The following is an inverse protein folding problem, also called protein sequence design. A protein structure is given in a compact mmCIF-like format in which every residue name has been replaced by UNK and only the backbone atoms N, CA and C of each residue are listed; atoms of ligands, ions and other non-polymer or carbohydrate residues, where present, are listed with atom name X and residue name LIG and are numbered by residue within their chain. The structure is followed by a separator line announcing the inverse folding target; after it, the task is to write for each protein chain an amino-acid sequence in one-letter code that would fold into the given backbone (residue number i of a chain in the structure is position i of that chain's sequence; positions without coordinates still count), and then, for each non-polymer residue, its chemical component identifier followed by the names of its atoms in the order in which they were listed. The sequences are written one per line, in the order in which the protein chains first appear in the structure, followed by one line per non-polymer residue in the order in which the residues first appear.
data_IF_172911620583
#
_entry.id   IF_172911620583
#
_cell.length_a   1.000
_cell.length_b   1.000
_cell.length_c   1.000
_cell.angle_alpha   90.00
_cell.angle_beta   90.00
_cell.angle_gamma   90.00
#
_symmetry.space_group_name_H-M   'P 1'
#
loop_
_entity.id
_entity.type
_entity.pdbx_description
1 polymer ?
#
# COMPACT_ATOMS: atom_id res chain seq x y z
N UNK A 1 3.47 -3.53 -8.70
CA UNK A 1 1.55 -3.11 -8.61
C UNK A 1 1.88 -2.29 -9.78
N UNK A 2 0.53 -2.22 -10.61
CA UNK A 2 0.76 -2.21 -12.22
C UNK A 2 1.52 -1.68 -12.61
N UNK A 3 2.77 -2.34 -12.82
CA UNK A 3 3.71 -2.45 -13.72
C UNK A 3 3.80 -2.57 -15.17
N UNK A 4 2.78 -3.55 -15.50
CA UNK A 4 2.08 -3.84 -16.53
C UNK A 4 1.34 -2.42 -17.62
N UNK A 5 0.42 -2.59 -17.17
CA UNK A 5 -0.47 -1.01 -17.10
C UNK A 5 0.48 0.26 -17.33
N UNK A 6 1.19 0.42 -16.24
CA UNK A 6 2.11 2.02 -16.27
C UNK A 6 3.17 1.45 -17.44
N UNK A 7 3.69 0.48 -17.89
CA UNK A 7 4.75 0.70 -18.96
C UNK A 7 4.05 1.15 -20.36
N UNK A 8 2.46 0.11 -20.31
CA UNK A 8 1.53 0.33 -21.69
C UNK A 8 1.23 1.66 -21.94
N UNK A 9 0.70 2.18 -20.91
CA UNK A 9 0.45 3.73 -20.75
C UNK A 9 1.87 4.66 -21.13
N UNK A 10 2.35 4.45 -20.69
CA UNK A 10 4.02 5.17 -21.08
C UNK A 10 4.92 5.06 -22.80
N UNK A 11 4.17 3.96 -23.07
CA UNK A 11 4.50 3.56 -24.35
C UNK A 11 3.69 4.67 -25.36
N UNK A 12 2.23 4.65 -25.40
CA UNK A 12 1.20 5.44 -25.82
C UNK A 12 1.60 6.40 -25.61
N UNK A 13 1.85 7.09 -24.89
CA UNK A 13 2.56 8.96 -24.38
C UNK A 13 3.66 9.11 -25.00
N UNK A 14 4.87 8.06 -25.03
CA UNK A 14 5.98 8.33 -26.06
C UNK A 14 5.88 8.68 -27.69
N UNK A 15 4.93 8.12 -27.82
CA UNK A 15 4.32 8.16 -29.89
C UNK A 15 3.87 9.43 -29.39
N UNK A 16 3.18 10.07 -28.66
CA UNK A 16 3.28 11.84 -28.63
C UNK A 16 4.47 12.59 -28.50
N UNK A 17 5.52 12.47 -28.05
CA UNK A 17 6.69 12.63 -27.61
C UNK A 17 7.55 13.07 -29.17
N UNK A 18 7.89 15.03 -29.06
CA UNK A 18 7.77 15.10 -30.41
C UNK A 18 7.21 15.87 -32.02
N UNK A 19 5.77 15.69 -31.01
CA UNK A 19 4.49 16.55 -31.99
C UNK A 19 4.24 17.54 -30.98
N UNK A 20 4.54 18.70 -32.28
CA UNK A 20 4.58 20.33 -32.12
C UNK A 20 3.01 20.39 -31.49
N UNK A 21 2.13 19.88 -32.18
CA UNK A 21 0.48 20.12 -31.94
C UNK A 21 -0.37 19.12 -31.54
N UNK A 22 -1.01 19.32 -31.01
CA UNK A 22 -2.33 18.34 -30.51
C UNK A 22 -3.12 18.26 -31.89
N UNK A 23 -3.18 17.47 -32.58
CA UNK A 23 -4.20 16.88 -33.72
C UNK A 23 -5.09 16.07 -33.54
N UNK A 24 -6.49 15.90 -34.11
CA UNK A 24 -7.35 15.16 -33.92
C UNK A 24 -6.59 13.59 -34.24
N UNK A 25 -6.07 13.53 -35.35
CA UNK A 25 -5.67 12.36 -35.39
C UNK A 25 -4.33 11.55 -34.63
N UNK A 26 -3.77 12.58 -33.92
CA UNK A 26 -2.38 11.98 -33.42
C UNK A 26 -3.15 11.61 -31.76
N UNK A 27 -4.47 12.58 -31.23
CA UNK A 27 -4.96 12.32 -30.13
C UNK A 27 -5.78 10.91 -30.53
N UNK A 28 -6.59 10.60 -31.41
CA UNK A 28 -7.61 9.74 -31.56
C UNK A 28 -6.41 8.37 -31.54
N UNK A 29 -5.34 8.18 -32.42
CA UNK A 29 -4.25 7.33 -32.12
C UNK A 29 -3.92 6.83 -30.71
N UNK A 30 -3.15 8.08 -29.66
CA UNK A 30 -3.07 7.95 -28.69
C UNK A 30 -4.18 7.18 -27.31
N UNK A 31 -5.28 7.84 -27.93
CA UNK A 31 -6.65 6.86 -26.93
C UNK A 31 -6.92 5.92 -27.54
N UNK A 32 -6.88 5.30 -28.56
CA UNK A 32 -6.28 3.71 -29.03
C UNK A 32 -5.98 3.07 -28.17
N UNK A 33 -4.40 3.18 -28.02
CA UNK A 33 -3.13 2.72 -27.48
C UNK A 33 -3.69 2.77 -26.22
N UNK A 34 -4.15 3.78 -25.05
CA UNK A 34 -4.77 4.19 -24.16
C UNK A 34 -5.82 3.08 -23.83
N UNK A 35 -6.64 2.80 -24.23
CA UNK A 35 -7.83 2.19 -24.62
C UNK A 35 -7.50 0.21 -24.48
N UNK A 36 -6.47 0.23 -25.71
CA UNK A 36 -5.88 -1.38 -25.59
C UNK A 36 -4.97 -1.59 -24.49
N UNK A 37 -4.27 -1.20 -23.65
CA UNK A 37 -3.69 -1.11 -22.61
C UNK A 37 -4.66 -0.95 -21.10
N UNK A 38 -5.72 -0.37 -20.79
CA UNK A 38 -6.77 -0.45 -19.91
C UNK A 38 -7.43 -2.32 -20.42
N UNK A 39 -7.66 -2.17 -21.73
CA UNK A 39 -8.39 -3.53 -21.73
C UNK A 39 -7.48 -4.96 -21.71
N UNK A 40 -6.17 -4.81 -21.99
CA UNK A 40 -4.67 -5.51 -21.35
C UNK A 40 -4.73 -5.65 -20.05
N UNK A 41 -5.19 -4.71 -19.47
CA UNK A 41 -4.76 -4.61 -18.09
C UNK A 41 -6.15 -5.25 -17.17
N UNK A 42 -7.42 -6.10 -17.93
CA UNK A 42 -8.33 -6.40 -17.62
C UNK A 42 -8.80 -5.13 -17.42
N UNK A 43 -9.60 -3.94 -17.45
CA UNK A 43 -10.51 -3.20 -17.17
C UNK A 43 -11.66 -3.10 -17.98
N UNK A 44 -13.06 -3.42 -17.38
CA UNK A 44 -13.96 -3.52 -18.07
C UNK A 44 -14.35 -2.98 -19.19
N UNK A 45 -14.65 -3.49 -20.12
CA UNK A 45 -14.78 -2.64 -21.60
C UNK A 45 -15.53 -1.48 -21.42
N UNK A 46 -16.29 -1.15 -21.19
CA UNK A 46 -17.75 -0.34 -20.83
C UNK A 46 -17.08 0.67 -20.38
N UNK A 47 -16.28 0.56 -18.98
CA UNK A 47 -15.01 1.41 -18.27
C UNK A 47 -14.28 2.02 -19.19
N UNK A 48 -13.48 1.61 -19.68
CA UNK A 48 -12.02 1.45 -20.39
C UNK A 48 -12.81 2.31 -21.80
N UNK A 49 -14.08 2.17 -22.33
CA UNK A 49 -14.36 2.82 -23.50
C UNK A 49 -14.91 4.21 -23.07
N UNK A 50 -15.72 4.22 -21.78
CA UNK A 50 -15.96 5.64 -21.34
C UNK A 50 -14.99 6.81 -21.02
N UNK A 51 -13.99 6.19 -20.12
CA UNK A 51 -12.70 6.94 -19.69
C UNK A 51 -12.43 7.47 -21.03
N UNK A 52 -12.18 6.69 -22.16
CA UNK A 52 -11.24 7.02 -23.15
C UNK A 52 -11.97 7.97 -24.26
N UNK A 53 -13.13 7.59 -24.35
CA UNK A 53 -14.00 8.95 -24.79
C UNK A 53 -14.14 9.93 -23.43
N UNK A 54 -14.21 9.94 -22.79
CA UNK A 54 -14.25 11.75 -21.85
C UNK A 54 -12.52 12.21 -22.14
N UNK A 55 -11.69 11.56 -22.15
CA UNK A 55 -9.71 11.29 -22.28
C UNK A 55 -10.00 12.57 -24.08
N UNK A 56 -10.56 11.77 -24.96
CA UNK A 56 -10.39 11.66 -26.11
C UNK A 56 -11.33 13.63 -26.46
N UNK A 57 -12.72 13.78 -25.67
CA UNK A 57 -13.06 15.30 -25.46
C UNK A 57 -12.20 15.81 -24.96
N UNK A 58 -12.09 16.09 -24.02
CA UNK A 58 -11.29 17.43 -23.23
C UNK A 58 -9.71 17.19 -23.67
N UNK A 59 -9.11 16.42 -24.03
CA UNK A 59 -7.87 16.86 -24.97
C UNK A 59 -8.31 17.58 -26.69
N UNK A 60 -9.38 17.21 -27.01
CA UNK A 60 -9.66 18.13 -28.17
C UNK A 60 -10.58 19.31 -28.13
N UNK A 61 -11.09 19.34 -26.73
CA UNK A 61 -11.72 20.71 -26.16
C UNK A 61 -10.86 22.03 -25.49
N UNK A 62 -9.74 21.47 -25.58
CA UNK A 62 -8.37 22.74 -24.79
C UNK A 62 -7.49 23.38 -25.66
N UNK A 63 -7.36 24.36 -25.47
CA UNK A 63 -6.66 25.07 -26.28
C UNK A 63 -5.43 24.61 -25.69
N UNK A 64 -4.13 24.58 -26.22
CA UNK A 64 -2.94 23.65 -25.90
C UNK A 64 -2.15 25.65 -25.41
N UNK A 65 -1.86 25.75 -24.55
CA UNK A 65 -1.47 26.54 -23.75
C UNK A 65 -0.07 26.57 -24.03
N UNK A 66 0.90 27.08 -24.56
CA UNK A 66 2.16 27.61 -25.71
C UNK A 66 3.43 26.91 -24.70
N UNK A 67 3.40 26.83 -23.09
CA UNK A 67 4.31 26.21 -22.74
C UNK A 67 3.96 24.83 -22.07
N UNK A 68 2.85 24.08 -22.36
CA UNK A 68 2.64 22.90 -22.03
C UNK A 68 2.68 21.70 -23.36
N UNK A 69 3.49 20.91 -23.51
CA UNK A 69 3.45 19.64 -24.66
C UNK A 69 2.59 18.90 -24.58
N UNK A 70 1.94 19.00 -25.83
CA UNK A 70 1.13 17.84 -26.04
C UNK A 70 0.79 16.25 -25.51
N UNK A 71 2.22 15.58 -25.22
CA UNK A 71 2.05 14.47 -24.57
C UNK A 71 1.60 14.79 -22.85
N UNK A 72 2.55 16.02 -22.18
CA UNK A 72 2.14 16.32 -20.65
C UNK A 72 0.63 16.56 -20.35
N UNK A 73 0.20 17.43 -21.46
CA UNK A 73 -1.11 17.43 -21.37
C UNK A 73 -2.38 16.51 -21.41
N UNK A 74 -2.27 15.43 -22.41
CA UNK A 74 -2.68 13.94 -22.40
C UNK A 74 -2.56 13.44 -21.06
N UNK A 75 -1.50 13.29 -20.37
CA UNK A 75 -0.75 12.77 -19.34
C UNK A 75 -1.69 13.02 -18.34
N UNK A 76 -1.83 14.13 -18.54
CA UNK A 76 -2.76 15.45 -16.62
C UNK A 76 -4.04 14.71 -17.31
N UNK A 77 -4.34 14.72 -18.56
CA UNK A 77 -6.23 14.69 -18.73
C UNK A 77 -6.46 13.15 -17.84
N UNK A 78 -5.23 12.32 -18.51
CA UNK A 78 -5.37 10.80 -18.31
C UNK A 78 -5.45 10.75 -16.78
N UNK A 79 -4.52 10.83 -16.00
CA UNK A 79 -4.65 11.51 -14.55
C UNK A 79 -5.72 11.83 -14.01
N UNK A 80 -6.69 12.69 -14.43
CA UNK A 80 -7.63 13.48 -13.87
C UNK A 80 -8.78 12.23 -13.73
N UNK A 81 -9.04 11.67 -15.00
CA UNK A 81 -10.27 10.62 -15.51
C UNK A 81 -9.66 9.26 -14.63
N UNK A 82 -8.44 9.06 -14.63
CA UNK A 82 -8.36 7.93 -13.58
C UNK A 82 -8.32 7.97 -12.48
N UNK A 83 -8.41 8.94 -11.98
CA UNK A 83 -9.17 9.59 -10.40
C UNK A 83 -10.38 9.68 -10.20
N UNK A 84 -11.02 10.45 -11.45
CA UNK A 84 -12.05 10.57 -11.21
C UNK A 84 -13.22 8.76 -11.67
N UNK A 85 -12.46 8.22 -12.37
CA UNK A 85 -13.17 6.49 -12.61
C UNK A 85 -12.69 6.23 -11.09
N UNK A 86 -11.76 5.77 -10.47
CA UNK A 86 -11.28 5.38 -9.22
C UNK A 86 -12.56 6.05 -7.78
N UNK A 87 -13.10 7.08 -8.11
CA UNK A 87 -13.89 8.19 -7.00
C UNK A 87 -13.58 9.60 -6.52
N UNK A 88 -12.51 9.65 -7.45
CA UNK A 88 -11.87 11.49 -7.43
C UNK A 88 -11.59 11.70 -6.35
N UNK A 89 -12.58 11.37 -5.17
CA UNK A 89 -11.96 11.98 -3.54
C UNK A 89 -11.59 10.55 -2.89
N UNK A 90 -10.87 10.78 -1.81
CA UNK A 90 -11.07 9.67 -1.00
C UNK A 90 -12.51 9.72 0.24
N UNK A 91 -12.98 8.26 0.32
CA UNK A 91 -13.42 8.05 1.67
C UNK A 91 -13.47 7.65 2.98
N UNK A 92 -13.31 8.28 3.30
CA UNK A 92 -13.53 7.80 4.94
C UNK A 92 -14.49 6.39 5.35
N UNK A 93 -13.94 5.59 6.40
CA UNK A 93 -14.54 4.68 7.05
C UNK A 93 -15.15 5.16 8.08
N UNK A 94 -16.75 4.84 8.21
CA UNK A 94 -17.32 5.49 9.39
C UNK A 94 -17.32 4.76 9.98
N UNK A 95 -16.95 5.71 11.33
CA UNK A 95 -16.70 5.57 13.08
C UNK A 95 -17.56 5.68 13.68
N UNK A 96 -18.98 5.81 13.15
CA UNK A 96 -20.03 6.25 14.02
C UNK A 96 -20.56 5.24 15.27
N UNK A 97 -21.32 5.72 16.16
CA UNK A 97 -21.68 4.60 17.33
C UNK A 97 -20.48 4.39 18.48
N UNK A 98 -20.98 3.51 19.73
CA UNK A 98 -19.94 3.65 20.64
C UNK A 98 -20.54 1.96 21.55
N UNK A 99 -19.90 0.75 20.93
CA UNK A 99 -19.15 0.59 19.61
C UNK A 99 -19.18 1.13 18.86
N UNK A 100 -18.64 1.57 17.61
CA UNK A 100 -18.48 1.22 16.07
C UNK A 100 -18.61 -0.37 15.85
N UNK A 101 -19.23 -0.95 14.91
CA UNK A 101 -19.26 -2.24 14.82
C UNK A 101 -18.93 -1.97 13.06
N UNK A 102 -17.81 -2.97 12.85
CA UNK A 102 -17.72 -3.37 11.28
C UNK A 102 -17.63 -4.21 10.99
N UNK A 103 -18.80 -4.57 9.69
CA UNK A 103 -18.56 -6.44 9.52
C UNK A 103 -17.83 -6.15 8.17
N UNK A 104 -16.87 -7.38 7.91
CA UNK A 104 -16.10 -7.72 7.28
C UNK A 104 -16.79 -8.84 6.12
N UNK A 105 -16.88 -8.74 4.90
CA UNK A 105 -17.57 -9.70 4.19
C UNK A 105 -16.83 -10.12 2.81
N UNK A 106 -17.25 -10.75 2.13
CA UNK A 106 -15.82 -11.31 1.03
C UNK A 106 -15.44 -13.10 1.11
N UNK A 107 -15.43 -13.12 -0.55
CA UNK A 107 -14.86 -14.83 -0.68
C UNK A 107 -13.90 -15.28 0.34
N UNK A 108 -13.66 -16.78 0.29
CA UNK A 108 -12.49 -17.18 0.82
C UNK A 108 -11.46 -16.81 0.25
N UNK A 109 -10.46 -16.96 0.70
CA UNK A 109 -8.79 -16.56 0.33
C UNK A 109 -8.65 -15.26 0.00
N UNK A 110 -9.35 -14.18 0.04
CA UNK A 110 -9.99 -12.73 -0.36
C UNK A 110 -8.86 -11.88 0.80
N UNK A 111 -8.61 -12.62 1.75
CA UNK A 111 -7.76 -11.89 2.92
C UNK A 111 -8.88 -11.10 4.22
N UNK A 112 -9.79 -11.64 4.22
CA UNK A 112 -10.79 -11.38 5.34
C UNK A 112 -9.92 -10.86 6.97
N UNK A 113 -9.30 -12.04 7.16
CA UNK A 113 -9.09 -12.04 8.31
C UNK A 113 -7.59 -11.50 8.59
N UNK A 114 -6.80 -11.84 7.77
CA UNK A 114 -5.85 -10.56 7.21
C UNK A 114 -5.99 -9.34 7.69
N UNK A 115 -6.74 -8.63 6.60
CA UNK A 115 -7.38 -7.27 6.87
C UNK A 115 -8.15 -6.62 7.96
N UNK A 116 -8.82 -7.79 8.40
CA UNK A 116 -9.49 -7.72 10.18
C UNK A 116 -8.20 -7.06 10.69
N UNK A 117 -7.16 -8.11 11.01
CA UNK A 117 -5.70 -7.87 11.77
C UNK A 117 -5.57 -6.46 11.25
N UNK A 118 -4.96 -5.90 9.98
CA UNK A 118 -4.57 -4.72 9.85
C UNK A 118 -5.33 -3.50 10.09
N UNK A 119 -6.44 -4.15 9.67
CA UNK A 119 -7.55 -2.64 10.44
C UNK A 119 -7.31 -2.34 11.95
N UNK A 120 -7.80 -3.93 12.61
CA UNK A 120 -7.40 -3.38 14.27
C UNK A 120 -6.26 -2.73 14.37
N UNK A 121 -4.92 -3.20 13.72
CA UNK A 121 -3.66 -2.34 14.10
C UNK A 121 -4.25 -1.20 13.68
N UNK A 122 -4.50 -0.13 12.53
CA UNK A 122 -4.89 0.68 12.11
C UNK A 122 -5.57 1.97 13.07
N UNK A 123 -6.58 1.36 13.39
CA UNK A 123 -7.86 2.25 14.50
C UNK A 123 -6.85 2.10 15.94
N UNK A 124 -6.25 1.12 16.08
CA UNK A 124 -5.18 1.17 17.65
C UNK A 124 -4.44 2.04 17.74
N UNK A 125 -3.71 2.57 16.22
CA UNK A 125 -2.97 3.48 16.16
C UNK A 125 -3.56 4.77 16.14
N UNK A 126 -5.13 4.91 15.78
CA UNK A 126 -5.73 6.17 15.87
C UNK A 126 -6.36 6.38 17.19
N UNK A 127 -5.49 5.48 18.66
CA UNK A 127 -6.32 5.95 19.90
C UNK A 127 -7.51 5.09 20.13
N UNK A 128 -7.87 3.85 19.18
CA UNK A 128 -9.22 3.25 19.68
C UNK A 128 -9.00 2.00 20.14
N UNK A 129 -10.28 1.76 21.26
CA UNK A 129 -9.83 0.49 21.82
C UNK A 129 -10.90 -0.24 21.09
N UNK A 130 -9.95 -1.27 20.40
CA UNK A 130 -10.71 -2.18 19.27
C UNK A 130 -10.91 -3.94 19.97
N UNK A 131 -12.05 -4.22 19.49
CA UNK A 131 -12.19 -5.87 19.65
C UNK A 131 -12.48 -6.67 18.24
N UNK A 132 -11.60 -7.59 17.99
CA UNK A 132 -11.87 -8.53 16.95
C UNK A 132 -12.93 -9.31 17.21
N UNK A 133 -13.94 -10.13 16.33
CA UNK A 133 -14.71 -11.26 16.50
C UNK A 133 -14.74 -12.35 15.76
N UNK A 134 -14.50 -13.50 16.27
CA UNK A 134 -14.37 -14.55 15.19
C UNK A 134 -15.50 -15.10 14.08
N UNK A 135 -16.57 -14.94 13.52
CA UNK A 135 -17.53 -15.41 13.12
C UNK A 135 -17.41 -16.77 12.25
N UNK A 136 -16.14 -17.12 11.57
CA UNK A 136 -15.36 -17.66 10.70
C UNK A 136 -16.19 -19.36 11.77
N UNK A 137 -17.31 -19.63 11.46
CA UNK A 137 -17.68 -20.61 12.25
C UNK A 137 -17.48 -22.39 11.91
N UNK A 138 -17.34 -22.09 10.67
CA UNK A 138 -16.67 -23.30 9.69
C UNK A 138 -15.18 -23.66 9.19
N UNK A 139 -14.35 -23.15 10.17
CA UNK A 139 -13.11 -22.83 9.86
C UNK A 139 -12.38 -22.87 11.56
N UNK A 140 -12.35 -24.22 12.20
CA UNK A 140 -11.10 -23.69 13.71
C UNK A 140 -9.97 -22.89 13.21
N UNK A 141 -9.11 -23.36 11.96
CA UNK A 141 -7.89 -22.84 11.71
C UNK A 141 -8.28 -21.05 11.95
N UNK A 142 -9.10 -20.61 11.33
CA UNK A 142 -9.34 -19.28 11.25
C UNK A 142 -9.23 -18.51 12.19
N UNK A 143 -10.65 -18.82 13.39
CA UNK A 143 -10.27 -18.39 14.62
C UNK A 143 -8.94 -18.34 15.28
N UNK A 144 -8.06 -19.43 14.92
CA UNK A 144 -6.86 -19.29 16.03
C UNK A 144 -5.99 -18.60 14.72
N UNK A 145 -5.91 -18.56 13.49
CA UNK A 145 -4.99 -17.49 12.92
C UNK A 145 -5.47 -15.97 13.55
N UNK A 146 -6.95 -15.62 13.66
CA UNK A 146 -7.09 -14.45 14.13
C UNK A 146 -6.94 -14.32 15.85
N UNK A 147 -6.71 -15.43 16.54
CA UNK A 147 -6.18 -15.22 17.75
C UNK A 147 -4.75 -14.31 17.71
N UNK A 148 -4.16 -15.18 16.73
CA UNK A 148 -2.33 -14.81 16.61
C UNK A 148 -2.17 -13.82 15.78
N UNK A 149 -2.89 -13.45 15.39
CA UNK A 149 -2.87 -12.03 14.92
C UNK A 149 -3.59 -11.38 15.79
N UNK A 150 -4.26 -11.19 16.50
CA UNK A 150 -4.78 -10.39 18.27
C UNK A 150 -3.67 -10.24 19.04
N UNK A 151 -2.99 -11.55 18.92
CA UNK A 151 -1.60 -11.25 20.00
C UNK A 151 -0.38 -11.02 19.21
N UNK A 152 -0.30 -10.68 18.04
CA UNK A 152 0.53 -9.72 17.32
C UNK A 152 0.44 -8.17 17.87
N UNK A 153 -0.44 -8.21 16.96
CA UNK A 153 -1.55 -6.39 17.70
C UNK A 153 -1.34 -6.26 18.84
N UNK A 154 -1.41 -6.81 20.03
CA UNK A 154 -2.23 -6.88 21.85
C UNK A 154 -3.52 -6.28 21.22
N UNK A 155 -4.41 -7.13 20.23
CA UNK A 155 -5.74 -6.85 20.01
C UNK A 155 -6.55 -7.97 20.82
N UNK A 156 -7.35 -7.83 21.83
CA UNK A 156 -8.17 -8.39 22.17
C UNK A 156 -9.20 -9.52 21.00
N UNK A 157 -9.19 -10.67 21.41
CA UNK A 157 -9.99 -11.13 20.01
C UNK A 157 -11.13 -12.10 20.90
N UNK A 158 -12.58 -11.71 20.78
CA UNK A 158 -13.62 -12.59 21.32
C UNK A 158 -13.62 -14.12 19.97
N UNK A 159 -14.30 -15.00 20.62
CA UNK A 159 -14.29 -16.02 20.27
C UNK A 159 -15.38 -16.97 20.91
N UNK A 160 -16.35 -17.87 19.95
CA UNK A 160 -16.87 -19.06 20.79
C UNK A 160 -16.38 -20.27 19.99
N UNK A 161 -15.85 -20.83 20.17
CA UNK A 161 -15.62 -22.06 19.12
C UNK A 161 -16.62 -22.96 19.18
N UNK A 162 -17.03 -23.44 20.50
CA UNK A 162 -18.29 -24.69 20.02
C UNK A 162 -19.78 -24.02 19.87
N UNK A 163 -19.71 -22.49 19.56
CA UNK A 163 -21.25 -22.06 18.92
C UNK A 163 -20.97 -21.76 17.53
N UNK A 164 -21.64 -22.76 16.78
CA UNK A 164 -22.18 -23.04 15.74
C UNK A 164 -23.30 -21.63 14.80
N UNK A 165 -23.82 -21.12 15.79
CA UNK A 165 -24.33 -19.58 15.26
C UNK A 165 -23.78 -18.21 15.23
N UNK A 166 -23.21 -17.88 14.32
CA UNK A 166 -22.69 -16.70 13.85
C UNK A 166 -23.37 -15.46 14.32
N UNK A 167 -24.47 -15.15 14.82
CA UNK A 167 -25.54 -14.00 14.84
C UNK A 167 -25.30 -14.14 16.26
N UNK A 168 -25.41 -15.00 17.00
CA UNK A 168 -25.33 -15.37 18.71
C UNK A 168 -24.01 -14.98 19.14
N UNK A 169 -23.01 -15.48 18.24
CA UNK A 169 -21.57 -14.97 18.62
C UNK A 169 -21.19 -13.53 18.65
N UNK A 170 -21.61 -12.56 17.43
CA UNK A 170 -21.36 -11.46 17.23
C UNK A 170 -22.47 -10.81 17.72
N UNK A 171 -23.54 -11.06 18.80
CA UNK A 171 -24.30 -10.35 19.88
C UNK A 171 -23.86 -10.49 21.05
N UNK A 172 -23.14 -11.50 21.45
CA UNK A 172 -22.09 -11.79 22.54
C UNK A 172 -20.99 -11.25 22.46
N UNK A 173 -20.36 -10.87 21.61
CA UNK A 173 -19.26 -10.00 21.17
C UNK A 173 -19.90 -8.45 22.00
N UNK A 174 -20.68 -8.04 20.92
CA UNK A 174 -20.93 -7.07 21.44
C UNK A 174 -21.49 -6.18 22.65
N UNK A 175 -22.07 -7.19 23.45
CA UNK A 175 -22.22 -7.14 24.51
C UNK A 175 -20.81 -6.74 25.64
N UNK A 176 -19.97 -7.95 25.40
CA UNK A 176 -18.81 -7.80 25.71
C UNK A 176 -17.84 -6.95 25.46
N UNK A 177 -17.99 -5.98 24.34
CA UNK A 177 -17.34 -5.15 24.08
C UNK A 177 -18.10 -3.69 25.20
N UNK A 178 -19.45 -3.72 24.89
CA UNK A 178 -19.95 -2.56 25.56
C UNK A 178 -19.17 -2.69 27.05
N UNK A 179 -19.27 -3.68 28.00
CA UNK A 179 -18.79 -4.15 28.98
C UNK A 179 -17.54 -3.86 29.51
N UNK A 180 -16.97 -3.95 28.12
CA UNK A 180 -15.16 -3.97 28.14
C UNK A 180 -14.27 -2.24 27.81
N UNK A 181 -15.60 -1.43 27.57
CA UNK A 181 -15.10 -0.37 27.07
C UNK A 181 -14.67 -0.20 25.82
N UNK A 182 -14.79 -1.08 25.10
CA UNK A 182 -14.03 -1.11 23.79
C UNK A 182 -14.82 -0.06 22.73
N UNK A 183 -14.34 0.05 22.16
CA UNK A 183 -14.77 1.83 21.34
C UNK A 183 -15.09 1.41 19.71
N UNK A 184 -14.51 0.07 19.38
CA UNK A 184 -14.36 -0.35 17.80
C UNK A 184 -15.00 -2.14 17.59
N UNK A 185 -15.52 -2.62 17.28
CA UNK A 185 -15.73 -4.48 17.12
C UNK A 185 -15.96 -4.25 15.60
N UNK A 186 -14.84 -4.97 15.24
CA UNK A 186 -14.55 -5.39 13.72
C UNK A 186 -15.16 -7.04 13.77
N UNK A 187 -15.92 -7.55 13.10
CA UNK A 187 -16.46 -8.55 12.64
C UNK A 187 -15.62 -9.19 11.73
N UNK A 188 -15.03 -10.52 11.75
CA UNK A 188 -14.36 -11.40 10.63
C UNK A 188 -15.43 -12.60 10.46
N UNK A 189 -15.81 -12.47 8.94
CA UNK A 189 -17.03 -13.55 8.74
C UNK A 189 -16.57 -14.47 8.26
N UNK A 190 -17.08 -15.59 8.02
CA UNK A 190 -16.69 -16.65 6.98
C UNK A 190 -16.28 -16.22 5.93
N UNK A 191 -16.29 -17.10 4.80
CA UNK A 191 -15.80 -16.97 3.29
C UNK A 191 -16.14 -18.42 3.01
N UNK A 192 -17.03 -18.73 1.45
CA UNK A 192 -16.64 -20.11 0.88
C UNK A 192 -15.84 -19.30 -0.63
N UNK A 193 -15.86 -20.47 -1.25
CA UNK A 193 -15.03 -20.74 -2.58
C UNK A 193 -15.72 -19.55 -3.59
N UNK A 194 -16.92 -19.91 -3.44
CA UNK A 194 -18.02 -19.29 -4.38
C UNK A 194 -19.49 -18.62 -3.84
N UNK A 195 -19.86 -17.92 -4.18
CA UNK A 195 -21.18 -17.19 -3.81
C UNK A 195 -22.28 -17.85 -4.23
N UNK A 196 -22.60 -18.12 -2.40
CA UNK A 196 -23.91 -19.27 -2.60
C UNK A 196 -25.23 -18.62 -1.59
N UNK A 197 -26.45 -19.17 -1.90
CA UNK A 197 -27.55 -18.79 -1.45
C UNK A 197 -27.27 -19.00 0.27
N UNK A 198 -26.83 -19.92 1.13
CA UNK A 198 -26.08 -20.01 2.23
C UNK A 198 -25.66 -19.01 2.80
N UNK A 199 -24.52 -19.01 2.26
CA UNK A 199 -23.53 -17.77 2.42
C UNK A 199 -24.06 -16.20 2.50
N UNK A 200 -24.82 -16.14 1.44
CA UNK A 200 -25.68 -14.54 1.57
C UNK A 200 -26.79 -14.62 2.39
N UNK A 201 -27.41 -15.62 2.77
CA UNK A 201 -28.53 -15.09 4.03
C UNK A 201 -27.66 -15.08 5.20
N UNK A 202 -26.56 -16.00 5.72
CA UNK A 202 -25.76 -16.01 7.12
C UNK A 202 -25.22 -14.23 7.34
N UNK A 203 -24.90 -13.80 5.74
CA UNK A 203 -24.13 -12.25 6.14
C UNK A 203 -25.24 -11.43 6.26
N UNK A 204 -26.27 -11.62 5.46
CA UNK A 204 -27.27 -10.85 5.77
C UNK A 204 -28.36 -11.35 7.44
N UNK A 205 -28.17 -11.99 7.73
CA UNK A 205 -28.29 -12.29 8.74
C UNK A 205 -27.76 -11.40 9.70
N UNK A 206 -26.03 -11.74 10.00
CA UNK A 206 -25.31 -10.66 10.65
C UNK A 206 -25.27 -9.44 10.65
N UNK A 207 -25.16 -8.98 9.30
CA UNK A 207 -26.01 -7.58 9.47
C UNK A 207 -27.13 -6.93 9.92
N UNK A 208 -27.89 -7.58 9.48
CA UNK A 208 -29.55 -6.89 10.16
C UNK A 208 -29.19 -7.28 11.46
N UNK A 209 -29.09 -8.49 12.13
CA UNK A 209 -28.57 -8.54 13.91
C UNK A 209 -27.54 -7.57 14.39
N UNK A 210 -26.86 -7.12 13.75
CA UNK A 210 -25.20 -6.28 14.48
C UNK A 210 -25.75 -4.63 13.81
N UNK A 211 -26.51 -4.47 13.32
CA UNK A 211 -26.50 -3.48 12.36
C UNK A 211 -25.25 -2.53 12.45
N UNK A 212 -24.25 -3.05 11.68
CA UNK A 212 -22.66 -2.33 11.19
C UNK A 212 -22.99 -0.75 11.06
N UNK A 213 -22.13 -0.14 11.72
CA UNK A 213 -21.85 1.61 11.05
C UNK A 213 -21.26 1.22 9.50
N UNK A 214 -20.31 0.47 9.26
CA UNK A 214 -19.82 -0.05 8.35
C UNK A 214 -19.47 -1.67 7.69
N UNK A 215 -20.23 -1.87 6.69
CA UNK A 215 -20.00 -2.96 5.90
C UNK A 215 -18.66 -2.75 5.19
N UNK A 216 -17.46 -3.56 5.09
CA UNK A 216 -16.59 -3.68 3.83
C UNK A 216 -16.12 -5.18 3.47
N UNK A 217 -16.69 -4.80 2.02
CA UNK A 217 -16.53 -5.50 1.10
C UNK A 217 -15.04 -6.07 0.86
N UNK A 218 -14.67 -7.36 1.24
CA UNK A 218 -12.69 -7.40 1.08
C UNK A 218 -12.73 -8.32 -0.30
N UNK A 219 -11.68 -7.86 -1.28
CA UNK A 219 -11.40 -8.91 -2.61
C UNK A 219 -10.78 -8.63 -2.99
N UNK A 220 -9.98 -9.45 -3.30
CA UNK A 220 -8.61 -10.09 -4.11
C UNK A 220 -8.16 -9.33 -5.51
N UNK A 221 -7.53 -8.31 -5.67
CA UNK A 221 -7.31 -7.45 -6.89
C UNK A 221 -6.59 -8.43 -7.57
N UNK A 222 -6.03 -9.43 -7.35
CA UNK A 222 -5.16 -10.49 -8.56
C UNK A 222 -6.55 -11.05 -9.49
N UNK A 223 -7.49 -10.97 -8.79
CA UNK A 223 -8.85 -12.06 -9.71
C UNK A 223 -8.62 -11.22 -11.01
N UNK A 224 -8.84 -10.12 -10.77
CA UNK A 224 -9.17 -9.04 -12.42
C UNK A 224 -10.99 -9.13 -12.12
N UNK A 225 -11.51 -8.95 -13.79
CA UNK A 225 -12.96 -8.97 -13.91
C UNK A 225 -13.99 -10.21 -12.59
N UNK A 226 -13.22 -11.06 -12.13
CA UNK A 226 -14.10 -11.98 -11.21
C UNK A 226 -14.50 -10.95 -9.92
N UNK A 227 -13.52 -10.36 -9.77
CA UNK A 227 -13.22 -9.73 -8.38
C UNK A 227 -14.54 -8.45 -8.51
N UNK A 228 -15.11 -8.03 -9.96
CA UNK A 228 -15.97 -7.33 -10.08
C UNK A 228 -16.85 -7.52 -9.99
N UNK A 229 -17.17 -8.93 -10.81
CA UNK A 229 -18.40 -10.05 -10.61
C UNK A 229 -18.68 -9.93 -9.51
N UNK A 230 -17.98 -10.87 -9.04
CA UNK A 230 -18.35 -10.90 -7.03
C UNK A 230 -18.84 -9.79 -5.96
N UNK A 231 -17.91 -8.28 -6.95
CA UNK A 231 -18.35 -7.69 -5.85
C UNK A 231 -19.65 -6.92 -5.97
N UNK A 232 -20.03 -6.75 -7.22
CA UNK A 232 -21.84 -6.78 -7.77
C UNK A 232 -22.46 -7.39 -7.40
N UNK A 233 -22.48 -9.10 -6.83
CA UNK A 233 -23.54 -9.86 -6.43
C UNK A 233 -23.56 -9.50 -4.99
N UNK A 234 -22.83 -9.60 -4.40
CA UNK A 234 -22.44 -8.85 -3.02
C UNK A 234 -23.27 -7.57 -2.80
N UNK A 235 -22.71 -6.87 -3.56
CA UNK A 235 -23.47 -5.65 -3.45
C UNK A 235 -25.14 -5.12 -3.49
N UNK A 236 -25.75 -5.97 -4.74
CA UNK A 236 -26.78 -6.31 -4.84
C UNK A 236 -27.54 -6.98 -3.88
N UNK A 237 -26.88 -7.75 -2.43
CA UNK A 237 -27.76 -8.24 -1.62
C UNK A 237 -27.24 -8.08 -0.46
N UNK A 238 -25.80 -7.42 -0.04
CA UNK A 238 -26.03 -6.95 1.42
C UNK A 238 -25.22 -5.32 1.11
N UNK A 239 -25.45 -4.54 0.40
CA UNK A 239 -25.34 -2.88 0.03
C UNK A 239 -24.63 -2.51 0.63
N UNK A 240 -23.24 -3.34 0.86
CA UNK A 240 -21.86 -2.71 1.54
C UNK A 240 -21.60 -0.84 1.44
N UNK A 241 -21.14 -0.85 2.72
CA UNK A 241 -20.94 0.50 2.52
C UNK A 241 -19.54 1.19 1.69
N UNK A 242 -18.44 -0.09 1.38
CA UNK A 242 -17.45 0.31 0.83
C UNK A 242 -16.65 -0.93 0.85
N UNK A 243 -15.36 -1.02 -0.73
CA UNK A 243 -14.58 -2.19 -1.04
C UNK A 243 -13.13 -2.07 0.00
N UNK A 244 -12.60 -3.12 -0.33
CA UNK A 244 -10.89 -3.50 0.55
C UNK A 244 -10.68 -4.10 -1.12
N UNK A 245 -9.68 -3.50 -1.33
CA UNK A 245 -8.65 -3.87 -2.19
C UNK A 245 -7.84 -5.16 -1.60
N UNK A 246 -7.25 -6.16 -1.51
CA UNK A 246 -6.51 -6.82 -1.10
C UNK A 246 -5.11 -7.34 -2.11
N UNK A 247 -3.98 -7.89 -1.64
CA UNK A 247 -2.82 -8.57 -2.23
C UNK A 247 -2.46 -7.57 -3.78
N UNK A 248 -2.67 -6.03 -3.74
CA UNK A 248 -2.13 -5.10 -4.39
C UNK A 248 -1.31 -5.53 -5.18
N UNK A 249 0.05 -5.58 -4.22
CA UNK A 249 1.41 -5.67 -4.66
C UNK A 249 1.58 -6.55 -5.61
N UNK A 250 0.92 -8.11 -5.41
CA UNK A 250 0.73 -9.27 -6.46
C UNK A 250 0.05 -8.52 -8.08
N UNK A 251 -0.68 -7.86 -7.82
CA UNK A 251 -1.53 -6.87 -9.03
C UNK A 251 -0.44 -6.08 -10.27
N UNK A 252 -0.31 -6.59 -11.13
CA UNK A 252 0.78 -5.92 -12.10
C UNK A 252 -0.33 -5.59 -13.45
N UNK A 253 -1.96 -5.65 -13.22
CA UNK A 253 -2.87 -5.22 -14.09
C UNK A 253 -3.40 -4.15 -13.83
N UNK A 254 -3.94 -3.84 -12.53
CA UNK A 254 -4.99 -2.76 -12.04
C UNK A 254 -6.44 -2.95 -12.34
N UNK A 255 -6.95 -4.06 -13.18
CA UNK A 255 -8.44 -3.91 -13.56
C UNK A 255 -8.98 -3.73 -12.64
N UNK A 256 -9.00 -4.51 -11.75
CA UNK A 256 -10.16 -4.36 -10.54
C UNK A 256 -10.28 -3.28 -10.21
N UNK A 257 -9.28 -2.48 -9.32
CA UNK A 257 -9.25 -1.29 -8.72
C UNK A 257 -9.72 -0.38 -10.04
N UNK A 258 -9.66 -0.37 -11.15
CA UNK A 258 -10.47 0.75 -12.23
C UNK A 258 -11.91 0.21 -12.14
N UNK A 259 -12.33 -0.82 -11.84
CA UNK A 259 -13.25 -1.24 -12.57
C UNK A 259 -14.64 -1.25 -11.36
N UNK A 260 -14.24 -1.68 -10.62
CA UNK A 260 -15.17 -2.39 -9.09
C UNK A 260 -15.88 -1.18 -9.10
N UNK A 261 -15.19 0.24 -8.35
CA UNK A 261 -16.29 0.94 -8.19
C UNK A 261 -17.31 2.00 -9.28
N UNK A 262 -16.95 1.88 -10.35
CA UNK A 262 -18.15 1.94 -11.75
C UNK A 262 -18.80 1.21 -11.79
N UNK A 263 -18.86 0.16 -11.39
CA UNK A 263 -19.82 -1.03 -11.46
C UNK A 263 -20.67 -1.57 -10.17
N UNK A 264 -20.19 -1.08 -8.94
CA UNK A 264 -20.77 -1.46 -7.85
C UNK A 264 -21.33 -0.04 -7.37
N UNK A 265 -20.74 1.24 -7.71
CA UNK A 265 -21.41 2.69 -7.35
C UNK A 265 -20.74 2.71 -5.93
N UNK A 266 -19.56 1.71 -5.41
CA UNK A 266 -19.20 2.09 -3.79
C UNK A 266 -17.98 2.20 -3.76
N UNK A 267 -17.43 3.62 -2.99
CA UNK A 267 -16.09 3.72 -2.80
C UNK A 267 -15.07 2.48 -2.57
N UNK A 268 -13.84 2.20 -2.70
CA UNK A 268 -12.94 1.81 -2.66
C UNK A 268 -12.12 2.40 -1.22
N UNK A 269 -12.29 1.89 -0.02
CA UNK A 269 -11.48 2.45 1.44
C UNK A 269 -10.38 2.34 1.64
N UNK A 270 -9.87 0.65 1.52
CA UNK A 270 -8.75 0.68 1.49
C UNK A 270 -8.02 -0.05 0.85
N UNK A 271 -6.62 0.00 0.50
CA UNK A 271 -5.78 -1.16 0.28
C UNK A 271 -4.85 -1.62 1.20
N UNK A 272 -4.74 -3.10 0.51
CA UNK A 272 -3.99 -4.03 1.62
C UNK A 272 -2.94 -4.46 1.06
N UNK A 273 -1.68 -4.31 0.70
CA UNK A 273 -0.61 -4.95 0.62
C UNK A 273 0.83 -6.06 0.84
N UNK A 274 0.91 -6.64 0.56
CA UNK A 274 1.96 -7.89 1.17
C UNK A 274 1.04 -8.40 2.34
N UNK A 275 2.18 -8.95 3.56
CA UNK A 275 1.49 -9.75 5.18
C UNK A 275 1.31 -8.73 6.00
N UNK A 276 2.47 -7.77 6.32
CA UNK A 276 2.80 -7.10 7.23
C UNK A 276 1.59 -6.42 7.73
N UNK A 277 1.07 -6.39 8.75
CA UNK A 277 0.49 -6.16 9.89
C UNK A 277 0.12 -4.17 9.44
N UNK A 278 1.35 -3.30 8.77
CA UNK A 278 1.40 -2.43 8.42
C UNK A 278 0.97 -1.76 7.52
N UNK A 279 1.26 -2.91 6.65
CA UNK A 279 1.00 -2.93 5.10
C UNK A 279 -0.84 -2.65 4.99
N UNK A 280 -1.22 -1.23 5.36
CA UNK A 280 -2.64 -1.21 5.00
C UNK A 280 -2.48 0.54 4.65
N UNK A 281 -2.94 0.61 3.55
CA UNK A 281 -3.24 2.41 3.01
C UNK A 281 -4.94 2.72 3.12
N UNK A 282 -4.98 4.26 3.41
CA UNK A 282 -6.32 4.31 3.09
C UNK A 282 -5.87 4.61 1.69
N UNK A 283 -7.21 4.73 0.70
CA UNK A 283 -7.51 4.73 -0.72
C UNK A 283 -7.17 6.28 -1.06
N UNK A 284 -6.42 6.23 -2.10
CA UNK A 284 -6.37 7.88 -2.23
C UNK A 284 -6.47 8.05 -4.11
N UNK A 285 -8.16 8.04 -4.51
CA UNK A 285 -8.34 7.91 -6.54
C UNK A 285 -6.85 8.40 -6.74
N UNK A 286 -6.55 9.67 -6.60
CA UNK A 286 -5.60 11.13 -7.29
C UNK A 286 -4.12 9.97 -7.44
N UNK A 287 -3.79 9.70 -6.02
CA UNK A 287 -2.49 9.14 -5.97
C UNK A 287 -2.13 7.53 -6.59
N UNK A 288 -3.45 7.16 -6.94
CA UNK A 288 -3.52 5.80 -7.53
C UNK A 288 -3.26 5.83 -8.77
N UNK A 289 -3.93 6.75 -9.15
CA UNK A 289 -4.03 7.17 -10.63
C UNK A 289 -2.08 7.75 -10.94
N UNK A 290 -1.79 8.04 -10.58
CA UNK A 290 -0.64 8.78 -10.57
C UNK A 290 0.49 7.74 -10.40
N UNK A 291 0.14 7.05 -9.34
CA UNK A 291 1.10 5.33 -9.73
C UNK A 291 0.84 4.93 -11.13
N UNK A 292 -0.26 4.87 -11.26
CA UNK A 292 -0.42 4.07 -12.24
C UNK A 292 -0.23 4.40 -13.88
N UNK A 293 0.86 5.91 -13.65
CA UNK A 293 1.10 6.54 -14.58
C UNK A 293 2.80 6.32 -14.38
N UNK A 294 3.13 6.35 -13.94
CA UNK A 294 4.64 6.12 -13.28
C UNK A 294 5.13 7.16 -12.44
N UNK A 295 4.03 8.35 -12.74
CA UNK A 295 4.54 9.53 -11.98
C UNK A 295 5.09 9.13 -10.32
N UNK A 296 4.63 8.35 -9.62
CA UNK A 296 5.20 7.97 -8.06
C UNK A 296 4.32 8.43 -6.85
N UNK A 297 3.71 8.60 -6.30
CA UNK A 297 3.26 8.95 -5.59
C UNK A 297 4.35 9.75 -3.73
N UNK A 298 4.72 10.65 -4.00
CA UNK A 298 5.79 11.61 -2.82
C UNK A 298 4.95 11.51 -1.72
N UNK A 299 3.33 12.11 -1.76
CA UNK A 299 2.73 12.30 -0.89
C UNK A 299 2.83 11.23 0.29
N UNK A 300 2.38 9.69 -0.52
CA UNK A 300 2.30 8.97 1.05
C UNK A 300 3.58 8.47 1.26
N UNK A 301 4.44 8.57 0.44
CA UNK A 301 5.95 8.62 0.82
C UNK A 301 6.77 9.30 2.23
N UNK A 302 5.91 10.39 1.56
CA UNK A 302 6.39 11.60 2.91
C UNK A 302 5.77 11.37 4.38
N UNK A 303 4.45 10.98 4.17
CA UNK A 303 2.72 10.29 4.82
C UNK A 303 3.87 9.30 6.34
N UNK A 304 4.48 8.10 5.10
CA UNK A 304 4.40 7.05 6.16
C UNK A 304 5.85 7.30 6.61
N UNK A 305 7.06 8.01 6.09
CA UNK A 305 7.92 8.76 6.50
C UNK A 305 7.87 9.44 7.82
N UNK A 306 6.80 10.20 8.28
CA UNK A 306 6.39 10.94 9.23
C UNK A 306 5.32 10.04 10.16
N UNK A 307 5.04 9.37 9.69
CA UNK A 307 4.24 8.42 10.92
C UNK A 307 5.44 7.26 11.67
N UNK A 308 6.56 6.78 10.98
CA UNK A 308 7.61 6.03 11.35
C UNK A 308 8.83 6.47 11.97
N UNK A 309 9.40 8.07 11.57
CA UNK A 309 10.13 8.43 12.10
C UNK A 309 9.88 9.38 13.00
N UNK A 310 10.46 8.81 14.49
CA UNK A 310 10.42 9.52 15.28
C UNK A 310 11.45 10.94 15.17
N UNK A 311 10.99 12.04 15.58
CA UNK A 311 11.25 13.33 15.75
C UNK A 311 12.95 13.03 16.46
N UNK A 312 12.45 12.58 17.82
CA UNK A 312 13.84 12.78 18.65
C UNK A 312 15.07 12.34 18.26
N UNK A 313 14.87 10.80 17.49
CA UNK A 313 15.52 10.01 17.00
C UNK A 313 15.83 11.04 15.31
N UNK A 314 15.43 10.97 14.83
CA UNK A 314 15.92 12.03 13.45
C UNK A 314 16.72 13.18 13.63
N UNK A 315 16.57 14.19 14.86
CA UNK A 315 17.67 15.42 15.61
C UNK A 315 18.76 14.55 15.75
N UNK A 316 18.58 13.48 16.13
CA UNK A 316 19.60 13.01 17.09
C UNK A 316 20.53 11.80 16.21
N UNK A 317 20.09 11.49 15.15
CA UNK A 317 21.08 11.19 14.13
C UNK A 317 21.49 12.32 13.51
N UNK A 318 20.84 13.44 12.89
CA UNK A 318 21.18 14.60 12.13
C UNK A 318 22.72 15.26 13.33
N UNK A 319 22.50 15.49 14.11
CA UNK A 319 23.46 15.88 15.38
C UNK A 319 24.37 15.11 15.16
N UNK A 320 24.44 13.28 14.88
CA UNK A 320 25.32 12.65 14.84
C UNK A 320 25.94 12.86 13.47
N UNK A 321 25.39 12.79 12.43
CA UNK A 321 25.88 13.33 10.62
C UNK A 321 26.30 14.95 10.75
N UNK A 322 26.16 15.60 11.45
CA UNK A 322 26.92 16.92 11.81
C UNK A 322 28.61 16.24 12.28
N UNK A 323 28.30 15.38 13.12
CA UNK A 323 29.56 15.87 13.79
C UNK A 323 30.84 14.17 13.45
N UNK A 324 29.95 14.26 12.00
CA UNK A 324 30.58 12.48 11.37
C UNK A 324 30.91 11.72 12.24
N UNK A 325 30.05 10.96 13.19
CA UNK A 325 30.06 10.23 14.38
C UNK A 325 28.67 8.74 13.66
N UNK A 326 28.27 8.85 12.65
CA UNK A 326 27.53 7.78 12.09
C UNK A 326 28.32 6.61 12.00
N UNK A 327 27.74 5.62 12.66
CA UNK A 327 28.55 4.01 13.03
C UNK A 327 27.38 3.30 12.34
N UNK A 328 27.74 1.95 12.87
CA UNK A 328 26.65 0.71 12.17
C UNK A 328 25.82 0.70 12.70
N UNK A 329 25.85 0.78 13.58
CA UNK A 329 24.12 1.10 14.59
C UNK A 329 23.36 1.97 14.23
N UNK A 330 24.05 3.25 13.62
CA UNK A 330 22.91 4.02 13.06
C UNK A 330 22.17 3.44 11.81
N UNK A 331 23.27 2.81 11.01
CA UNK A 331 22.66 2.44 9.35
C UNK A 331 21.90 1.31 10.10
N UNK A 332 21.89 0.52 10.69
CA UNK A 332 21.02 -0.82 11.11
C UNK A 332 19.83 -0.01 11.95
N UNK A 333 19.62 0.84 12.71
CA UNK A 333 18.25 1.36 13.22
C UNK A 333 17.60 2.24 12.01
N UNK A 334 18.17 2.59 10.82
CA UNK A 334 17.92 3.26 9.53
C UNK A 334 17.02 2.21 8.57
N UNK A 335 17.82 0.98 8.56
CA UNK A 335 17.65 0.15 7.78
C UNK A 335 15.94 -0.89 8.95
N UNK A 336 16.17 -0.30 10.14
CA UNK A 336 14.77 -1.50 10.70
C UNK A 336 13.80 -0.33 10.69
N UNK A 337 14.15 1.22 10.87
CA UNK A 337 12.97 2.03 10.65
C UNK A 337 11.95 2.13 8.77
N UNK A 338 12.88 1.78 8.12
CA UNK A 338 12.54 2.05 6.13
C UNK A 338 11.73 0.48 6.38
N UNK A 339 12.11 -0.65 7.04
CA UNK A 339 11.73 -1.77 6.94
C UNK A 339 9.88 -1.34 7.75
N UNK A 340 9.93 -1.05 8.56
CA UNK A 340 8.99 -0.72 9.05
C UNK A 340 7.42 -0.04 8.70
N UNK A 341 8.52 0.70 7.29
CA UNK A 341 7.30 1.71 6.33
C UNK A 341 6.47 0.79 5.64
N UNK A 342 7.05 -0.17 5.17
CA UNK A 342 6.62 -1.55 4.34
C UNK A 342 7.43 -1.67 3.91
N UNK A 343 7.20 -2.45 2.31
CA UNK A 343 8.05 -3.13 1.82
C UNK A 343 8.97 -2.03 0.57
N UNK A 344 10.40 -2.12 0.65
CA UNK A 344 11.09 -1.33 0.17
C UNK A 344 11.24 -1.29 -1.42
N UNK A 345 10.66 -2.52 -2.16
CA UNK A 345 10.58 -2.03 -3.70
C UNK A 345 9.17 -1.14 -3.70
N UNK A 346 7.80 -1.11 -2.85
CA UNK A 346 6.92 -0.29 -2.93
C UNK A 346 7.35 1.00 -2.53
N UNK A 347 8.02 1.16 -1.22
CA UNK A 347 8.62 2.41 -1.31
C UNK A 347 9.21 3.37 -2.31
N UNK A 348 10.57 2.90 -3.35
CA UNK A 348 10.82 3.14 -4.13
C UNK A 348 10.02 3.41 -5.23
N UNK A 349 9.40 2.49 -5.28
CA UNK A 349 8.35 3.10 -6.42
C UNK A 349 7.44 4.43 -6.38
N UNK A 350 7.07 4.39 -5.16
CA UNK A 350 6.73 6.09 -5.09
C UNK A 350 7.55 7.21 -5.31
N UNK A 351 8.80 7.32 -5.69
CA UNK A 351 9.68 8.07 -5.80
C UNK A 351 9.59 8.47 -7.57
N UNK A 352 9.55 9.53 -8.24
CA UNK A 352 9.24 9.52 -9.66
C UNK A 352 10.63 9.41 -10.23
N UNK A 353 10.61 8.69 -11.26
CA UNK A 353 11.51 8.23 -12.10
C UNK A 353 12.62 6.97 -11.69
N UNK A 354 13.19 6.94 -10.08
CA UNK A 354 12.91 5.73 -9.84
C UNK A 354 12.61 4.60 -10.00
N UNK A 355 11.15 4.24 -9.70
CA UNK A 355 10.32 3.27 -10.06
C UNK A 355 11.12 1.88 -11.25
N UNK A 356 10.93 2.83 -12.29
CA UNK A 356 11.82 2.45 -13.68
C UNK A 356 13.27 1.82 -13.64
N UNK A 357 13.81 2.67 -13.18
CA UNK A 357 15.32 2.41 -12.50
C UNK A 357 15.61 0.83 -11.82
N UNK A 358 14.71 0.43 -11.32
CA UNK A 358 15.12 -0.46 -9.97
C UNK A 358 14.01 -1.75 -10.77
N UNK A 359 13.35 -1.67 -11.55
CA UNK A 359 12.55 -2.66 -12.14
C UNK A 359 12.92 -4.31 -12.48
N UNK A 360 14.25 -3.99 -12.78
CA UNK A 360 15.26 -5.48 -12.70
C UNK A 360 16.38 -5.66 -11.65
N UNK A 361 15.87 -4.60 -10.44
CA UNK A 361 16.45 -5.40 -9.59
C UNK A 361 15.91 -5.80 -8.26
N UNK A 362 16.00 -7.03 -8.01
CA UNK A 362 14.78 -8.16 -7.28
C UNK A 362 15.83 -7.72 -5.42
N UNK A 363 15.04 -6.65 -5.24
CA UNK A 363 15.35 -5.77 -4.00
C UNK A 363 14.05 -6.65 -2.88
N UNK A 364 14.69 -7.81 -2.41
CA UNK A 364 13.29 -8.16 -1.07
C UNK A 364 14.11 -7.40 0.21
N UNK A 365 13.30 -7.77 1.07
CA UNK A 365 13.62 -7.43 2.39
C UNK A 365 14.71 -8.95 2.78
N UNK A 366 14.92 -9.74 2.44
CA UNK A 366 15.75 -10.96 2.49
C UNK A 366 16.94 -10.66 2.10
N UNK A 367 17.36 -9.55 1.09
CA UNK A 367 18.59 -9.20 0.93
C UNK A 367 19.19 -8.24 1.56
N UNK A 368 18.63 -7.88 2.61
CA UNK A 368 19.19 -7.21 4.11
C UNK A 368 19.53 -8.32 5.09
N UNK A 369 18.93 -9.07 4.68
CA UNK A 369 19.36 -10.36 6.06
C UNK A 369 21.09 -10.62 5.96
N UNK A 370 21.91 -10.79 5.47
CA UNK A 370 23.58 -10.67 4.97
C UNK A 370 23.79 -9.81 5.88
N UNK A 371 23.47 -8.72 5.70
CA UNK A 371 24.13 -6.93 6.11
C UNK A 371 23.33 -6.71 7.57
N UNK A 372 22.56 -6.91 7.81
CA UNK A 372 22.01 -7.20 9.54
C UNK A 372 23.15 -8.40 10.04
N UNK A 373 23.14 -9.46 9.73
CA UNK A 373 24.16 -10.35 9.95
C UNK A 373 25.41 -10.22 10.06
N UNK A 374 26.14 -9.58 9.14
CA UNK A 374 27.63 -9.03 9.28
C UNK A 374 27.66 -7.61 10.23
N UNK A 375 26.46 -7.12 10.60
CA UNK A 375 26.58 -5.85 11.37
C UNK A 375 26.52 -6.56 12.52
N UNK A 376 25.34 -7.44 13.14
CA UNK A 376 25.49 -8.36 14.27
C UNK A 376 26.50 -8.03 15.28
N UNK A 377 27.53 -9.24 14.36
CA UNK A 377 28.62 -10.01 14.86
C UNK A 377 29.72 -8.86 14.70
N UNK A 378 29.59 -7.37 14.47
CA UNK A 378 30.91 -6.68 14.96
C UNK A 378 30.13 -6.75 16.54
N UNK A 379 31.85 -6.10 16.88
CA UNK A 379 31.68 -5.55 18.46
C UNK A 379 30.99 -3.75 18.21
N UNK A 380 30.75 -3.98 19.73
CA UNK A 380 30.15 -2.36 19.71
C UNK A 380 31.50 -1.26 19.08
N UNK A 381 32.88 -1.15 19.09
CA UNK A 381 33.40 -0.60 18.92
C UNK A 381 33.53 -0.48 17.40
N UNK A 382 33.89 -1.55 17.06
CA UNK A 382 33.62 -1.96 15.07
C UNK A 382 32.41 -1.22 14.67
N UNK A 383 31.17 -1.22 15.30
CA UNK A 383 29.92 -0.60 14.55
C UNK A 383 30.11 0.73 14.98
N UNK A 384 30.86 1.47 15.96
CA UNK A 384 31.23 2.78 15.70
C UNK A 384 32.46 3.57 15.35
N UNK A 385 33.52 2.48 15.07
CA UNK A 385 34.33 3.08 14.53
C UNK A 385 35.12 2.14 13.59
N UNK A 386 34.41 1.91 12.27
CA UNK A 386 34.50 1.29 11.27
C UNK A 386 35.99 1.06 11.08
N UNK A 387 36.51 1.92 11.18
CA UNK A 387 38.42 2.16 10.56
C UNK A 387 39.50 1.35 11.09
N UNK A 388 38.57 0.45 11.78
CA UNK A 388 39.82 -0.25 13.16
C UNK A 388 39.35 -2.27 12.64
N UNK A 389 38.71 -2.08 11.75
CA UNK A 389 38.42 -3.32 11.32
C UNK A 389 39.12 -4.26 10.56
N UNK A 390 40.14 -4.60 10.32
CA UNK A 390 41.63 -5.40 10.07
C UNK A 390 41.03 -6.58 9.52
N UNK A 391 41.96 -6.96 8.67
CA UNK A 391 41.71 -8.44 7.86
C UNK A 391 41.53 -9.90 8.70
N UNK A 392 41.96 -9.69 10.04
CA UNK A 392 41.36 -10.74 11.15
C UNK A 392 40.42 -10.73 11.59
N UNK A 393 39.57 -9.10 11.67
CA UNK A 393 38.82 -9.30 11.77
C UNK A 393 37.29 -8.74 11.13
N UNK A 394 37.89 -9.15 9.76
CA UNK A 394 37.26 -9.02 8.82
C UNK A 394 36.89 -10.76 8.84
N UNK A 395 37.93 -11.86 8.80
CA UNK A 395 37.40 -12.92 8.86
C UNK A 395 36.37 -13.84 9.77
N UNK A 396 37.15 -12.57 10.92
CA UNK A 396 35.92 -13.00 12.47
C UNK A 396 34.68 -12.87 12.15
N UNK A 397 34.31 -11.57 11.46
CA UNK A 397 33.28 -11.49 11.53
C UNK A 397 32.29 -12.02 10.32
N UNK A 398 33.04 -12.07 9.27
CA UNK A 398 32.39 -13.27 8.21
C UNK A 398 31.96 -14.82 8.29
N UNK A 399 33.11 -15.10 9.35
CA UNK A 399 32.49 -16.47 10.42
C UNK A 399 31.48 -16.26 11.11
N UNK A 400 30.72 -15.41 12.22
CA UNK A 400 29.96 -15.11 13.09
C UNK A 400 28.46 -14.79 12.16
N UNK A 401 29.08 -14.09 10.91
CA UNK A 401 27.48 -14.09 10.11
C UNK A 401 27.25 -15.03 9.34
N UNK A 402 28.11 -15.86 9.08
CA UNK A 402 27.76 -17.16 8.06
C UNK A 402 27.98 -16.63 6.22
N UNK A 403 28.77 -15.40 6.67
CA UNK A 403 29.16 -14.44 5.03
C UNK A 403 30.16 -14.75 4.62
N UNK A 404 30.59 -14.24 3.60
CA UNK A 404 31.62 -14.53 3.25
C UNK A 404 32.83 -13.48 3.77
N UNK A 405 34.24 -13.44 3.32
CA UNK A 405 34.99 -12.03 3.50
C UNK A 405 34.62 -11.04 2.16
N UNK A 406 34.54 -11.49 1.78
CA UNK A 406 34.07 -10.63 0.07
C UNK A 406 32.73 -9.50 0.30
N UNK A 407 31.89 -10.00 1.05
CA UNK A 407 30.45 -9.56 1.01
C UNK A 407 30.79 -8.45 2.27
N UNK A 408 31.69 -9.05 3.76
CA UNK A 408 32.11 -8.36 4.59
C UNK A 408 33.11 -6.76 3.81
N UNK A 409 33.68 -7.15 2.94
CA UNK A 409 34.28 -6.35 2.33
C UNK A 409 33.58 -4.83 1.38
N UNK A 410 32.81 -6.22 0.96
CA UNK A 410 31.68 -5.06 0.33
C UNK A 410 30.69 -3.88 0.68
N UNK A 411 30.26 -4.47 1.89
CA UNK A 411 29.87 -3.71 2.87
C UNK A 411 30.41 -2.39 3.24
N UNK A 412 31.72 -2.87 3.65
CA UNK A 412 32.35 -1.89 4.55
C UNK A 412 32.98 -0.74 3.52
N UNK A 413 33.10 -0.91 2.12
CA UNK A 413 33.33 -0.47 1.02
C UNK A 413 32.17 0.81 0.69
N UNK A 414 31.04 0.20 0.98
CA UNK A 414 29.82 1.15 -0.14
C UNK A 414 29.53 1.89 1.78
N UNK A 415 29.89 1.53 2.64
CA UNK A 415 29.35 1.81 3.83
C UNK A 415 30.33 3.48 4.04
N UNK A 416 31.96 3.38 3.46
CA UNK A 416 32.70 4.36 3.57
C UNK A 416 32.36 5.16 2.46
N UNK A 417 31.98 4.84 1.35
CA UNK A 417 31.57 5.93 0.34
C UNK A 417 30.37 6.87 0.59
N UNK A 418 29.57 5.84 1.33
CA UNK A 418 28.00 6.54 1.94
C UNK A 418 28.44 8.11 2.78
N UNK A 419 29.45 7.45 4.18
CA UNK A 419 30.15 8.31 4.71
C UNK A 419 30.92 9.76 4.41
N UNK A 420 31.40 8.98 2.77
CA UNK A 420 32.13 10.51 2.14
C UNK A 420 31.28 11.33 1.72
N UNK A 421 29.89 10.65 1.05
CA UNK A 421 29.20 11.63 0.42
C UNK A 421 28.24 12.65 1.85
N UNK A 422 28.36 11.85 2.73
CA UNK A 422 27.49 12.62 3.96
C UNK A 422 28.25 13.87 4.22
N UNK A 423 29.83 13.70 4.20
CA UNK A 423 30.76 14.99 4.60
C UNK A 423 30.96 16.08 3.61
N UNK A 424 30.64 15.80 2.34
CA UNK A 424 31.05 16.17 1.25
C UNK A 424 29.28 17.45 1.55
N UNK A 425 28.60 16.61 1.18
CA UNK A 425 27.17 17.22 1.89
C UNK A 425 27.09 18.49 3.10
N UNK A 426 27.39 17.39 4.10
CA UNK A 426 28.04 19.06 5.06
C UNK A 426 29.03 19.71 4.88
N UNK A 427 29.85 19.74 4.34
CA UNK A 427 30.98 20.57 3.60
C UNK A 427 30.19 21.83 2.66
N UNK A 428 29.10 21.11 1.97
CA UNK A 428 28.35 22.04 0.71
C UNK A 428 27.11 23.21 1.45
N UNK A 429 27.10 23.26 2.89
CA UNK A 429 25.66 24.04 3.59
C UNK A 429 24.83 23.77 3.32
N UNK A 430 24.58 22.96 3.80
CA UNK A 430 23.05 22.08 4.60
C UNK A 430 22.11 22.53 3.94
N UNK A 431 21.25 21.44 3.17
CA UNK A 431 20.04 21.40 2.46
C UNK A 431 18.94 23.03 2.00
N UNK A 432 19.60 24.02 2.63
CA UNK A 432 18.61 25.04 1.97
C UNK A 432 18.95 25.19 0.46
N UNK A 433 20.12 24.91 -0.41
CA UNK A 433 20.35 24.68 -1.76
C UNK A 433 19.63 23.98 -2.70
N UNK A 434 19.21 22.49 -2.40
CA UNK A 434 18.64 21.49 -2.71
C UNK A 434 17.35 21.86 -2.80
N UNK A 435 16.31 22.70 -1.49
CA UNK A 435 14.94 22.80 -2.05
C UNK A 435 14.60 24.22 -2.63
N UNK A 436 15.69 25.05 -2.97
CA UNK A 436 15.37 26.11 -3.93
C UNK A 436 15.46 25.75 -5.27
N UNK A 437 16.12 24.74 -5.94
CA UNK A 437 15.63 24.47 -6.77
C UNK A 437 14.21 23.30 -7.37
N UNK A 438 13.76 22.81 -6.44
CA UNK A 438 12.47 22.38 -6.98
C UNK A 438 11.58 23.54 -6.29
N UNK A 439 11.38 24.32 -7.17
CA UNK A 439 10.07 24.66 -7.07
C UNK A 439 8.78 24.50 -7.24
N UNK A 440 8.25 24.05 -5.61
CA UNK A 440 7.51 23.46 -5.45
C UNK A 440 6.32 24.61 -6.26
N UNK A 441 5.20 24.35 -6.84
CA UNK A 441 4.19 25.47 -7.05
C UNK A 441 3.16 24.94 -6.04
N UNK A 442 2.94 26.05 -5.51
CA UNK A 442 1.49 26.28 -4.40
C UNK A 442 1.51 27.32 -2.96
N UNK A 443 1.52 28.62 -3.84
CA UNK A 443 0.86 29.67 -2.69
C UNK A 443 -0.11 29.56 -3.79
#
# INVERSE_FOLDING_TARGET
MFDNLSYKLDQAFKNLKGQGRITEINVASTVKEIRRALIDADVNYKVAKEVTDSIKEKALGRDVLISVSPGQLLTKITSEELGMLMGGTQSEINLAGNPNTILISGLQGSGKTTFSGKLASYLKKKGRTVLLVACDIYRPAAIDQLKVLGEQIGVEVYAEPENKNAVEIANNALKHAKSRGKSSVIIDTAGRLAVDEQMMQEIEGLKKAVDPSETLFVVDSMTGQDAVNTAKTFNERLDFDGVVLTKLDGDTRGGAALSIRTVVSKPIKFISTGEKMEAIDVFHPDRMANRILGMGDVVSLVEKAQQTFDQEEAQRLQKKMRKNQFGFDDFLSQLEQIKKMGNIKDLMGMIPGVGKAIKDIDIDDESFKPIEAIIKSMTLEERTNPDIINGSRRSRIAKGSGTSVQQVNQLLKQFNEMRKMMKMMNKMGGSKRMLSGMNLPGR
#
